data_IF_214483986819
#
_entry.id   IF_214483986819
#
_cell.length_a   1.000
_cell.length_b   1.000
_cell.length_c   1.000
_cell.angle_alpha   90.00
_cell.angle_beta   90.00
_cell.angle_gamma   90.00
#
_symmetry.space_group_name_H-M   'P 1'
#
loop_
_entity.id
_entity.type
_entity.pdbx_description
1 polymer ?
#
# COMPACT_ATOMS: atom_id res chain seq x y z
N UNK A 1 7.37 21.71 -27.65
CA UNK A 1 7.00 21.97 -26.76
C UNK A 1 5.96 20.60 -26.21
N UNK A 2 4.80 20.78 -27.18
CA UNK A 2 3.58 20.33 -26.47
C UNK A 2 3.82 18.97 -26.50
N UNK A 3 3.97 18.27 -27.39
CA UNK A 3 4.27 16.67 -27.48
C UNK A 3 5.38 15.98 -25.64
N UNK A 4 5.91 16.97 -25.39
CA UNK A 4 6.38 16.75 -24.01
C UNK A 4 5.60 17.17 -22.89
N UNK A 5 4.38 17.96 -22.99
CA UNK A 5 3.77 18.19 -21.94
C UNK A 5 2.48 17.14 -21.67
N UNK A 6 2.91 16.82 -23.50
CA UNK A 6 1.03 15.53 -23.29
C UNK A 6 1.99 14.29 -22.93
N UNK A 7 2.91 14.25 -22.67
CA UNK A 7 3.60 12.73 -22.32
C UNK A 7 3.44 12.85 -20.53
N UNK A 8 4.08 14.03 -20.17
CA UNK A 8 3.54 14.50 -18.68
C UNK A 8 2.59 14.18 -18.05
N UNK A 9 1.21 15.01 -19.20
CA UNK A 9 0.31 14.51 -18.66
C UNK A 9 -0.29 13.06 -18.71
N UNK A 10 0.32 12.57 -19.51
CA UNK A 10 -0.57 11.03 -20.01
C UNK A 10 0.46 10.04 -18.70
N UNK A 11 1.53 10.42 -18.14
CA UNK A 11 1.88 9.65 -17.32
C UNK A 11 1.36 9.91 -16.08
N UNK A 12 1.39 11.03 -16.08
CA UNK A 12 0.02 11.87 -14.77
C UNK A 12 -0.68 10.99 -13.73
N UNK A 13 -1.66 10.75 -15.62
CA UNK A 13 -2.85 10.29 -15.19
C UNK A 13 -2.67 8.62 -15.10
N UNK A 14 -1.64 7.96 -15.53
CA UNK A 14 -1.63 6.51 -15.19
C UNK A 14 -1.22 6.09 -14.18
N UNK A 15 -0.54 7.07 -13.60
CA UNK A 15 0.23 6.85 -11.99
C UNK A 15 -0.79 6.73 -11.27
N UNK A 16 -1.63 8.17 -11.41
CA UNK A 16 -2.87 8.50 -10.79
C UNK A 16 -4.32 7.04 -10.69
N UNK A 17 -3.98 6.58 -11.50
CA UNK A 17 -5.00 5.46 -11.97
C UNK A 17 -4.63 3.78 -11.09
N UNK A 18 -2.91 3.96 -11.06
CA UNK A 18 -2.72 2.78 -10.43
C UNK A 18 -2.25 2.71 -8.99
N UNK A 19 -1.92 4.68 -8.51
CA UNK A 19 -2.00 4.45 -7.45
C UNK A 19 -3.81 4.47 -6.46
N UNK A 20 -4.65 4.79 -7.33
CA UNK A 20 -6.14 4.57 -6.84
C UNK A 20 -6.48 3.09 -6.73
N UNK A 21 -5.74 2.42 -8.07
CA UNK A 21 -6.27 1.07 -8.23
C UNK A 21 -5.92 0.00 -7.69
N UNK A 22 -3.81 0.16 -7.26
CA UNK A 22 -3.53 -0.63 -5.86
C UNK A 22 -3.90 -0.45 -4.34
N UNK A 23 -3.15 1.19 -4.32
CA UNK A 23 -3.78 1.53 -2.53
C UNK A 23 -5.05 1.47 -2.02
N UNK A 24 -6.05 2.27 -3.08
CA UNK A 24 -7.17 2.01 -2.76
C UNK A 24 -7.96 0.62 -2.74
N UNK A 25 -7.23 -0.66 -3.25
CA UNK A 25 -7.34 -1.92 -3.46
C UNK A 25 -7.10 -2.31 -1.97
N UNK A 26 -5.91 -2.65 -1.65
CA UNK A 26 -4.92 -2.77 -0.44
C UNK A 26 -5.78 -2.42 0.92
N UNK A 27 -6.10 -0.94 0.89
CA UNK A 27 -6.64 -0.70 2.14
C UNK A 27 -8.06 -0.78 1.99
N UNK A 28 -9.24 -0.84 0.98
CA UNK A 28 -10.22 -1.17 1.01
C UNK A 28 -10.40 -3.02 1.33
N UNK A 29 -9.48 -3.74 1.07
CA UNK A 29 -9.28 -5.50 1.44
C UNK A 29 -9.13 -5.35 2.60
N UNK A 30 -7.71 -4.60 3.26
CA UNK A 30 -7.93 -4.78 4.67
C UNK A 30 -8.99 -4.63 5.57
N UNK A 31 -9.44 -3.32 5.05
CA UNK A 31 -10.55 -2.95 6.16
C UNK A 31 -11.78 -3.95 6.33
N UNK A 32 -11.82 -4.07 5.02
CA UNK A 32 -13.18 -5.58 4.72
C UNK A 32 -12.64 -6.58 5.49
N UNK A 33 -11.09 -7.10 5.69
CA UNK A 33 -10.83 -8.17 6.40
C UNK A 33 -10.88 -8.19 7.80
N UNK A 34 -10.37 -6.88 8.14
CA UNK A 34 -10.74 -6.40 9.91
C UNK A 34 -11.83 -6.53 10.36
N UNK A 35 -12.76 -5.96 9.31
CA UNK A 35 -14.08 -5.76 10.04
C UNK A 35 -15.08 -7.05 9.99
N UNK A 36 -14.79 -8.04 9.00
CA UNK A 36 -15.28 -9.85 9.09
C UNK A 36 -14.33 -10.53 10.31
N UNK A 37 -13.13 -10.07 10.71
CA UNK A 37 -12.35 -10.60 11.82
C UNK A 37 -12.92 -10.55 12.77
N UNK A 38 -13.10 -9.10 13.13
CA UNK A 38 -14.03 -8.87 14.74
C UNK A 38 -15.57 -9.18 14.68
N UNK A 39 -15.95 -9.64 13.50
CA UNK A 39 -17.11 -10.34 13.74
C UNK A 39 -17.60 -11.49 13.84
N UNK A 40 -16.52 -12.63 13.07
CA UNK A 40 -16.26 -13.88 13.90
C UNK A 40 -16.19 -13.70 15.07
N UNK A 41 -14.71 -13.00 15.55
CA UNK A 41 -14.41 -13.10 16.75
C UNK A 41 -15.23 -12.72 18.01
N UNK A 42 -16.68 -11.99 18.12
CA UNK A 42 -17.63 -11.73 18.84
C UNK A 42 -18.65 -12.63 18.18
N UNK A 43 -18.36 -13.82 17.64
CA UNK A 43 -19.40 -14.67 17.60
C UNK A 43 -18.83 -15.95 18.34
N UNK A 44 -17.53 -15.99 18.09
CA UNK A 44 -16.88 -17.22 18.88
C UNK A 44 -16.91 -16.81 20.17
N UNK A 45 -16.66 -16.03 21.00
CA UNK A 45 -16.78 -15.42 22.30
C UNK A 45 -17.96 -15.67 23.19
N UNK A 46 -18.97 -15.64 22.15
CA UNK A 46 -20.54 -15.99 22.42
C UNK A 46 -21.02 -17.99 22.36
N UNK A 47 -20.48 -18.19 21.06
CA UNK A 47 -20.74 -19.48 20.52
C UNK A 47 -19.74 -20.54 20.14
N UNK A 48 -18.84 -21.06 20.78
CA UNK A 48 -17.86 -21.65 20.34
C UNK A 48 -17.47 -22.79 18.90
N UNK A 49 -17.24 -22.06 17.97
CA UNK A 49 -17.05 -23.18 16.79
C UNK A 49 -16.35 -23.76 16.06
N UNK A 50 -15.99 -24.74 15.86
CA UNK A 50 -15.09 -25.16 15.32
C UNK A 50 -14.20 -24.76 13.50
N UNK A 51 -15.68 -24.44 13.07
CA UNK A 51 -15.58 -23.87 11.75
C UNK A 51 -15.15 -22.52 11.72
N UNK A 52 -16.01 -21.59 12.77
CA UNK A 52 -15.76 -20.11 12.63
C UNK A 52 -14.31 -20.09 12.89
N UNK A 53 -13.46 -21.02 13.58
CA UNK A 53 -12.10 -20.63 14.45
C UNK A 53 -11.34 -21.04 12.87
N UNK A 54 -11.21 -22.45 12.62
CA UNK A 54 -11.01 -22.14 11.45
C UNK A 54 -10.99 -21.46 10.03
N UNK A 55 -12.28 -20.72 10.04
CA UNK A 55 -12.64 -19.79 9.33
C UNK A 55 -11.61 -18.29 9.19
N UNK A 56 -11.40 -18.63 10.85
CA UNK A 56 -10.66 -16.98 11.40
C UNK A 56 -8.86 -17.11 11.43
N UNK A 57 -8.99 -18.13 11.55
CA UNK A 57 -7.39 -18.38 10.96
C UNK A 57 -7.08 -18.29 9.71
N UNK A 58 -7.83 -18.75 8.36
CA UNK A 58 -7.77 -18.43 6.90
C UNK A 58 -7.46 -17.01 6.78
N UNK A 59 -8.78 -16.01 7.21
CA UNK A 59 -8.49 -14.84 7.31
C UNK A 59 -7.73 -14.10 8.15
N UNK A 60 -7.15 -14.46 8.88
CA UNK A 60 -5.75 -13.91 9.45
C UNK A 60 -4.82 -14.09 8.78
N UNK A 61 -4.66 -15.40 8.18
CA UNK A 61 -3.39 -15.51 7.13
C UNK A 61 -3.55 -14.72 5.76
N UNK A 62 -4.64 -14.46 5.43
CA UNK A 62 -4.91 -13.79 4.00
C UNK A 62 -4.74 -11.94 4.72
N UNK A 63 -5.01 -11.67 5.72
CA UNK A 63 -4.79 -10.41 6.38
C UNK A 63 -3.11 -9.96 6.58
N UNK A 64 -2.30 -11.04 6.54
CA UNK A 64 -1.13 -10.93 7.12
C UNK A 64 -0.62 -10.70 5.88
N UNK A 65 -1.43 -11.35 4.81
CA UNK A 65 -0.84 -11.23 2.97
C UNK A 65 -0.84 -9.73 2.71
N UNK A 66 -1.85 -9.23 2.89
CA UNK A 66 -2.25 -7.62 2.53
C UNK A 66 -1.74 -6.77 3.20
N UNK A 67 -1.10 -7.06 4.25
CA UNK A 67 -0.07 -6.31 5.20
C UNK A 67 1.58 -6.11 4.44
N UNK A 68 1.72 -7.71 4.49
CA UNK A 68 3.12 -7.81 3.54
C UNK A 68 3.38 -6.97 2.53
N UNK A 69 2.11 -7.04 1.54
CA UNK A 69 1.65 -5.99 0.42
C UNK A 69 1.81 -5.11 0.67
N UNK A 70 1.42 -3.92 1.53
CA UNK A 70 1.39 -2.59 1.81
C UNK A 70 2.74 -2.44 2.33
N UNK A 71 3.27 -3.03 3.34
CA UNK A 71 4.67 -2.54 3.72
C UNK A 71 5.37 -2.68 2.55
N UNK A 72 5.51 -3.83 1.75
CA UNK A 72 6.56 -3.49 0.18
C UNK A 72 6.23 -2.17 -0.73
N UNK A 73 4.90 -2.08 -0.54
CA UNK A 73 4.70 -0.83 -1.24
C UNK A 73 5.10 0.21 -0.72
N UNK A 74 5.01 0.71 0.75
CA UNK A 74 5.36 1.84 1.76
C UNK A 74 6.96 1.74 1.52
N UNK A 75 7.53 0.68 1.38
CA UNK A 75 9.06 0.39 0.95
C UNK A 75 9.59 1.23 0.08
N UNK A 76 8.64 0.79 -1.48
CA UNK A 76 8.89 1.17 -2.42
C UNK A 76 8.56 2.47 -2.47
N UNK A 77 7.62 3.23 -2.07
CA UNK A 77 7.61 4.62 -2.15
C UNK A 77 8.32 5.12 -1.00
N UNK A 78 8.78 4.92 -0.04
CA UNK A 78 10.07 5.60 0.83
C UNK A 78 11.45 6.08 0.11
N UNK A 79 11.86 4.29 -0.60
CA UNK A 79 12.67 4.60 -1.55
C UNK A 79 12.51 5.21 -2.98
N UNK A 80 11.69 5.66 -3.47
CA UNK A 80 11.63 6.54 -4.45
C UNK A 80 11.46 8.22 -3.96
N UNK A 81 11.21 8.20 -2.93
CA UNK A 81 10.91 9.37 -2.22
C UNK A 81 12.29 9.98 -1.61
N UNK A 82 13.13 8.90 -1.39
CA UNK A 82 14.53 9.48 -0.84
C UNK A 82 15.15 9.35 -1.74
N UNK A 83 15.39 8.84 -2.95
CA UNK A 83 16.06 9.08 -4.31
C UNK A 83 15.80 10.32 -5.11
N UNK A 84 14.54 10.67 -5.02
CA UNK A 84 13.94 11.88 -5.48
C UNK A 84 14.20 13.17 -4.74
N UNK A 85 14.61 13.20 -3.18
CA UNK A 85 15.13 13.69 -2.56
C UNK A 85 16.67 14.17 -2.25
N UNK A 86 16.98 13.23 -2.38
CA UNK A 86 18.80 12.85 -2.35
C UNK A 86 19.49 13.69 -3.33
N UNK A 87 18.68 13.57 -4.73
CA UNK A 87 19.14 13.94 -5.92
C UNK A 87 18.98 15.61 -6.27
N UNK A 88 17.77 15.70 -4.89
CA UNK A 88 17.49 17.41 -4.81
C UNK A 88 19.06 17.87 -4.30
N UNK A 89 19.24 17.24 -3.59
CA UNK A 89 20.35 17.07 -2.05
C UNK A 89 22.38 17.53 -2.68
N UNK A 90 22.01 16.88 -4.42
CA UNK A 90 23.48 16.33 -4.95
C UNK A 90 24.04 18.07 -5.10
N UNK A 91 22.66 19.20 -5.48
CA UNK A 91 23.49 20.84 -5.85
C UNK A 91 23.93 20.97 -4.51
N UNK A 92 23.57 20.73 -3.13
CA UNK A 92 24.01 21.49 -2.29
C UNK A 92 25.70 20.56 -1.99
N UNK A 93 25.79 19.33 -2.43
CA UNK A 93 27.35 18.93 -2.17
C UNK A 93 28.17 19.23 -3.14
N UNK A 94 27.79 19.75 -4.43
CA UNK A 94 28.31 20.07 -5.60
C UNK A 94 29.07 21.77 -5.27
N UNK A 95 27.70 22.19 -4.66
CA UNK A 95 28.18 23.66 -4.14
C UNK A 95 29.65 23.82 -3.02
N UNK A 96 29.09 22.66 -2.32
CA UNK A 96 30.32 22.75 -1.21
C UNK A 96 31.80 22.19 -1.77
N UNK A 97 31.64 22.18 -2.96
CA UNK A 97 33.48 21.73 -3.29
C UNK A 97 33.95 22.86 -4.16
N UNK A 98 33.56 24.13 -3.90
CA UNK A 98 34.13 25.40 -4.85
C UNK A 98 34.08 26.48 -3.86
#
# INVERSE_FOLDING_TARGET
MDAVVTNVENFCSKVNEWNTNSFGHIGNKKRMLLARLKRIEERLDRHPSNFLGSLEKELKIELEDILSQEVSLWQQKSRCKWACEGDRNTNFFILSLF
#
